data_IF_668520479768
#
_entry.id   IF_668520479768
#
_cell.length_a   1.000
_cell.length_b   1.000
_cell.length_c   1.000
_cell.angle_alpha   90.00
_cell.angle_beta   90.00
_cell.angle_gamma   90.00
#
_symmetry.space_group_name_H-M   'P 1'
#
loop_
_entity.id
_entity.type
_entity.pdbx_description
1 polymer ?
#
# COMPACT_ATOMS: atom_id res chain seq x y z
N UNK A 1 -4.29 4.95 -24.93
CA UNK A 1 -3.69 3.71 -24.52
C UNK A 1 -3.49 3.94 -23.01
N UNK A 2 -3.95 3.80 -22.18
CA UNK A 2 -3.29 4.00 -20.66
C UNK A 2 -2.29 3.63 -20.02
N UNK A 3 -1.10 4.23 -18.84
CA UNK A 3 -0.36 3.57 -18.74
C UNK A 3 0.04 2.09 -18.02
N UNK A 4 -1.05 1.38 -17.86
CA UNK A 4 -1.17 0.05 -17.16
C UNK A 4 -1.81 -0.51 -18.13
N UNK A 5 -2.02 -0.20 -19.75
CA UNK A 5 -2.97 -1.44 -20.77
C UNK A 5 -2.22 -2.30 -20.88
N UNK A 6 -3.19 -3.56 -20.59
CA UNK A 6 -2.32 -5.32 -20.78
C UNK A 6 -1.95 -5.91 -19.43
N UNK A 7 -1.24 -4.57 -18.47
CA UNK A 7 -1.03 -5.11 -17.27
C UNK A 7 -2.00 -5.77 -16.10
N UNK A 8 -1.25 -6.82 -15.29
CA UNK A 8 -1.91 -6.82 -13.92
C UNK A 8 -1.61 -6.81 -12.92
N UNK A 9 -2.36 -5.52 -12.04
CA UNK A 9 -2.36 -5.66 -10.94
C UNK A 9 -2.86 -6.53 -9.73
N UNK A 10 -2.17 -6.63 -8.72
CA UNK A 10 -3.17 -6.95 -7.25
C UNK A 10 -2.76 -5.66 -6.15
N UNK A 11 -3.63 -5.44 -5.43
CA UNK A 11 -3.68 -4.70 -4.90
C UNK A 11 -4.38 -4.87 -3.18
N UNK A 12 -3.51 -5.29 -2.55
CA UNK A 12 -3.86 -5.50 -0.90
C UNK A 12 -4.85 -4.73 0.19
N UNK A 13 -5.64 -4.95 0.69
CA UNK A 13 -6.25 -4.26 1.69
C UNK A 13 -6.95 -2.83 0.86
N UNK A 14 -7.74 -3.39 -0.17
CA UNK A 14 -8.50 -2.84 -1.41
C UNK A 14 -9.82 -2.43 -1.01
N UNK A 15 -10.35 -2.83 -0.60
CA UNK A 15 -11.61 -3.06 0.14
C UNK A 15 -12.35 -1.27 0.62
N UNK A 16 -11.33 -0.27 0.45
CA UNK A 16 -11.68 1.37 0.83
C UNK A 16 -10.09 1.93 1.07
N UNK A 17 -9.96 3.08 1.33
CA UNK A 17 -9.26 3.91 1.34
C UNK A 17 -8.27 4.14 0.61
N UNK A 18 -7.15 4.37 0.86
CA UNK A 18 -6.05 4.35 -0.34
C UNK A 18 -5.64 2.78 -1.23
N UNK A 19 -5.78 1.83 -0.70
CA UNK A 19 -5.69 0.44 -1.79
C UNK A 19 -6.98 0.65 -2.87
N UNK A 20 -8.46 1.04 -2.16
CA UNK A 20 -9.15 1.17 -3.36
C UNK A 20 -9.08 2.25 -4.38
N UNK A 21 -8.67 3.17 -3.93
CA UNK A 21 -7.64 4.50 -4.63
C UNK A 21 -7.16 4.17 -5.88
N UNK A 22 -6.06 3.66 -5.10
CA UNK A 22 -4.53 3.27 -5.83
C UNK A 22 -5.62 2.32 -7.15
N UNK A 23 -6.01 0.94 -6.52
CA UNK A 23 -6.86 -0.12 -7.57
C UNK A 23 -8.02 0.84 -8.37
N UNK A 24 -8.75 2.02 -8.53
CA UNK A 24 -9.14 2.78 -9.26
C UNK A 24 -8.57 3.62 -10.28
N UNK A 25 -7.34 4.06 -9.84
CA UNK A 25 -6.30 4.81 -10.15
C UNK A 25 -5.66 3.89 -11.64
N UNK A 26 -5.54 2.53 -11.28
CA UNK A 26 -4.39 1.60 -11.96
C UNK A 26 -5.58 0.95 -12.60
N UNK A 27 -6.73 1.06 -12.30
CA UNK A 27 -7.66 0.45 -13.60
C UNK A 27 -8.69 1.51 -14.15
N UNK A 28 -8.43 2.56 -14.25
CA UNK A 28 -8.14 3.70 -15.04
C UNK A 28 -7.23 4.22 -16.27
N UNK A 29 -6.26 3.88 -16.09
CA UNK A 29 -4.92 3.09 -16.84
C UNK A 29 -4.57 2.51 -17.41
N UNK A 30 -6.11 1.49 -17.12
CA UNK A 30 -6.07 0.51 -17.93
C UNK A 30 -5.36 -0.90 -17.61
N UNK A 31 -5.51 -1.08 -16.14
CA UNK A 31 -4.83 -2.36 -15.48
C UNK A 31 -5.79 -3.38 -15.73
N UNK A 32 -6.20 -4.60 -15.55
CA UNK A 32 -6.79 -5.70 -14.69
C UNK A 32 -6.22 -5.49 -13.41
N UNK A 33 -6.95 -5.38 -12.66
CA UNK A 33 -7.33 -5.30 -11.36
C UNK A 33 -7.60 -6.76 -10.17
N UNK A 34 -7.40 -6.97 -9.40
CA UNK A 34 -6.65 -8.08 -8.62
C UNK A 34 -7.38 -7.14 -7.30
N UNK A 35 -8.39 -7.71 -6.07
CA UNK A 35 -8.15 -6.56 -5.19
C UNK A 35 -8.74 -7.70 -4.22
N UNK A 36 -8.35 -7.26 -3.23
CA UNK A 36 -7.69 -8.25 -1.63
C UNK A 36 -8.12 -7.53 -0.43
N UNK A 37 -8.81 -8.32 0.21
CA UNK A 37 -9.15 -7.73 1.63
C UNK A 37 -9.45 -8.98 2.70
N UNK A 38 -9.89 -8.79 3.93
CA UNK A 38 -10.66 -10.24 4.48
C UNK A 38 -11.89 -10.40 4.48
N UNK A 39 -12.83 -9.48 3.73
CA UNK A 39 -14.30 -9.38 3.59
C UNK A 39 -14.85 -8.96 1.95
N UNK A 40 -15.63 -9.78 1.80
CA UNK A 40 -16.42 -8.82 0.37
C UNK A 40 -17.00 -7.98 0.85
N UNK A 41 -18.03 -9.24 1.74
CA UNK A 41 -19.43 -8.26 1.91
C UNK A 41 -19.47 -6.76 3.40
N UNK A 42 -19.93 -6.11 3.59
CA UNK A 42 -20.34 -4.72 4.54
C UNK A 42 -19.73 -5.40 5.76
N UNK A 43 -18.74 -4.45 5.77
CA UNK A 43 -17.88 -4.66 7.83
C UNK A 43 -19.22 -4.04 8.61
N UNK A 44 -19.00 -4.26 9.83
CA UNK A 44 -20.54 -3.86 11.00
C UNK A 44 -20.04 -2.26 11.12
N UNK A 45 -18.85 -1.91 11.20
CA UNK A 45 -18.54 -0.34 11.11
C UNK A 45 -17.95 0.25 10.27
N UNK A 46 -17.14 -0.46 9.46
CA UNK A 46 -16.38 0.50 7.85
C UNK A 46 -17.13 0.49 6.83
N UNK A 47 -17.48 1.67 6.15
CA UNK A 47 -17.72 1.57 4.91
C UNK A 47 -17.12 1.33 3.74
N UNK A 48 -16.55 0.73 2.68
CA UNK A 48 -16.39 0.27 1.93
C UNK A 48 -16.30 -1.05 1.72
N UNK A 49 -16.86 -1.77 0.06
CA UNK A 49 -16.14 -3.68 0.38
C UNK A 49 -15.83 -3.41 -0.97
N UNK A 50 -14.99 -4.86 -0.91
CA UNK A 50 -14.15 -5.57 -2.41
C UNK A 50 -15.28 -5.25 -3.66
N UNK A 51 -16.74 -5.51 -3.42
CA UNK A 51 -17.52 -5.57 -4.21
C UNK A 51 -17.84 -4.39 -5.18
N UNK A 52 -18.10 -3.60 -3.85
CA UNK A 52 -17.88 -2.29 -4.50
C UNK A 52 -16.94 -1.25 -5.32
N UNK A 53 -15.54 -1.75 -4.84
CA UNK A 53 -14.47 -1.47 -5.81
C UNK A 53 -14.40 -2.27 -7.19
N UNK A 54 -14.49 -3.39 -6.93
CA UNK A 54 -15.19 -4.24 -8.15
C UNK A 54 -16.00 -3.53 -9.27
N UNK A 55 -17.27 -3.16 -8.82
CA UNK A 55 -18.27 -2.46 -9.69
C UNK A 55 -17.62 -1.25 -9.97
N UNK A 56 -16.91 -0.53 -9.22
CA UNK A 56 -16.18 0.76 -9.78
C UNK A 56 -15.55 0.34 -10.69
N UNK A 57 -14.61 -0.68 -10.91
CA UNK A 57 -13.80 -1.05 -11.84
C UNK A 57 -14.40 -1.38 -12.79
N UNK A 58 -15.80 -2.07 -13.10
CA UNK A 58 -16.39 -2.47 -14.01
C UNK A 58 -16.80 -1.11 -14.73
N UNK A 59 -17.16 -0.45 -13.91
CA UNK A 59 -18.15 1.12 -14.58
C UNK A 59 -17.36 2.05 -14.99
N UNK A 60 -15.97 1.53 -15.08
CA UNK A 60 -14.99 2.27 -15.95
C UNK A 60 -14.63 1.68 -17.20
N UNK A 61 -15.47 0.81 -17.57
CA UNK A 61 -14.93 -0.39 -18.46
C UNK A 61 -13.82 -1.60 -18.16
N UNK A 62 -13.31 -1.74 -17.01
CA UNK A 62 -12.35 -2.03 -16.74
C UNK A 62 -12.68 -3.39 -16.62
N UNK A 63 -11.34 -4.79 -16.06
CA UNK A 63 -11.61 -6.00 -15.43
C UNK A 63 -11.24 -5.98 -14.15
N UNK A 64 -11.64 -6.66 -13.39
CA UNK A 64 -11.66 -6.35 -11.68
C UNK A 64 -11.90 -7.95 -11.31
N UNK A 65 -11.25 -8.11 -10.42
CA UNK A 65 -11.77 -9.71 -9.46
C UNK A 65 -11.36 -9.35 -7.64
N UNK A 66 -11.89 -9.79 -7.15
CA UNK A 66 -12.38 -9.78 -5.57
C UNK A 66 -11.33 -11.22 -5.47
N UNK A 67 -10.41 -11.31 -4.19
CA UNK A 67 -9.49 -12.17 -4.09
C UNK A 67 -10.30 -12.05 -2.23
N UNK A 68 -10.98 -12.74 -1.72
CA UNK A 68 -11.26 -12.47 -0.22
C UNK A 68 -10.09 -13.54 0.24
N UNK A 69 -8.86 -12.56 0.99
CA UNK A 69 -8.28 -13.43 2.19
C UNK A 69 -7.81 -12.75 3.59
N UNK A 70 -7.54 -13.39 4.09
CA UNK A 70 -7.15 -12.63 6.00
C UNK A 70 -5.53 -12.62 5.20
N UNK A 71 -4.74 -11.96 5.15
CA UNK A 71 -3.48 -11.80 5.37
C UNK A 71 -2.54 -11.80 6.46
N UNK A 72 -3.31 -12.03 7.54
CA UNK A 72 -2.45 -12.86 9.10
C UNK A 72 -2.37 -14.05 9.08
N UNK A 73 -3.51 -14.88 7.97
CA UNK A 73 -3.39 -16.79 7.39
C UNK A 73 -2.17 -16.89 6.38
N UNK A 74 -1.21 -17.70 6.65
CA UNK A 74 -0.35 -17.58 5.65
C UNK A 74 -0.65 -18.69 4.80
N UNK A 75 -1.85 -19.34 5.14
CA UNK A 75 -2.05 -20.78 4.06
C UNK A 75 -3.34 -19.49 3.11
N UNK A 76 -3.83 -18.74 3.85
CA UNK A 76 -4.60 -17.97 3.01
C UNK A 76 -3.84 -16.83 1.80
N UNK A 77 -2.50 -16.40 2.29
CA UNK A 77 -2.14 -15.80 1.26
C UNK A 77 -1.02 -16.71 0.30
N UNK A 78 -1.05 -17.61 0.58
CA UNK A 78 -0.11 -18.86 -0.61
C UNK A 78 -1.22 -18.89 -1.55
N UNK A 79 -2.23 -19.00 -1.53
CA UNK A 79 -3.52 -18.60 -2.53
C UNK A 79 -3.60 -17.64 -3.45
N UNK A 80 -3.52 -16.52 -2.85
CA UNK A 80 -3.48 -15.36 -3.88
C UNK A 80 -3.33 -14.66 -5.02
N UNK A 81 -2.04 -14.83 -4.93
CA UNK A 81 -0.96 -15.11 -6.24
C UNK A 81 -1.81 -16.18 -7.63
N UNK A 82 -1.41 -17.55 -7.24
CA UNK A 82 -2.18 -18.31 -8.02
C UNK A 82 -3.56 -17.91 -8.33
N UNK A 83 -4.65 -17.54 -7.70
CA UNK A 83 -5.85 -17.29 -7.89
C UNK A 83 -5.92 -15.83 -8.61
N UNK A 84 -5.15 -14.95 -8.53
CA UNK A 84 -5.10 -13.79 -9.84
C UNK A 84 -4.50 -14.45 -10.77
N UNK A 85 -3.42 -15.32 -11.10
CA UNK A 85 -2.99 -15.42 -12.33
C UNK A 85 -4.08 -16.66 -13.01
N UNK A 86 -4.87 -17.53 -12.17
CA UNK A 86 -5.67 -18.44 -13.23
C UNK A 86 -6.90 -17.51 -14.03
N UNK A 87 -7.24 -16.10 -12.91
CA UNK A 87 -8.38 -15.73 -13.72
C UNK A 87 -8.20 -14.07 -14.38
N UNK A 88 -6.80 -13.50 -14.05
CA UNK A 88 -6.34 -12.55 -14.78
C UNK A 88 -5.05 -12.45 -15.49
N UNK A 89 -4.31 -13.67 -15.22
CA UNK A 89 -2.89 -13.54 -16.11
C UNK A 89 -1.83 -13.23 -14.98
N UNK A 90 -0.62 -13.22 -15.13
CA UNK A 90 0.78 -13.39 -14.84
C UNK A 90 0.29 -11.61 -13.77
N UNK A 91 0.71 -11.55 -12.78
CA UNK A 91 0.89 -10.20 -12.18
C UNK A 91 2.21 -9.66 -12.60
N UNK A 92 1.61 -8.42 -12.74
CA UNK A 92 2.82 -7.23 -13.33
C UNK A 92 3.41 -6.16 -12.66
N UNK A 93 1.85 -5.80 -11.49
CA UNK A 93 2.35 -4.75 -10.34
C UNK A 93 1.46 -5.84 -9.23
N UNK A 94 2.48 -5.52 -7.72
CA UNK A 94 1.93 -5.80 -7.23
C UNK A 94 1.97 -4.32 -5.65
N UNK A 95 0.74 -4.23 -5.69
CA UNK A 95 0.49 -2.91 -4.52
C UNK A 95 0.48 -3.77 -2.83
N UNK A 96 1.24 -3.49 -2.18
CA UNK A 96 1.23 -3.84 -0.32
C UNK A 96 0.62 -3.07 0.44
N UNK A 97 -0.40 -2.76 0.52
CA UNK A 97 -1.63 -1.62 1.13
C UNK A 97 -1.71 -2.01 1.99
N UNK A 98 -2.64 -3.21 2.23
CA UNK A 98 -2.97 -3.38 3.28
C UNK A 98 -1.81 -3.78 4.70
N UNK A 99 -2.56 -3.39 6.02
CA UNK A 99 -1.72 -2.85 7.37
C UNK A 99 -2.03 -3.24 8.48
N UNK A 100 -1.91 -3.26 9.56
CA UNK A 100 -2.47 -2.94 10.69
C UNK A 100 -1.55 -2.01 11.36
N UNK A 101 -2.70 -0.92 12.20
CA UNK A 101 -2.32 -0.17 12.50
C UNK A 101 -2.60 -0.35 14.36
N UNK A 102 -2.00 0.32 15.56
CA UNK A 102 -2.22 0.08 16.87
C UNK A 102 -1.63 1.45 17.65
N UNK A 103 -2.62 2.47 17.73
CA UNK A 103 -1.73 3.76 18.65
C UNK A 103 -1.83 3.19 20.17
N UNK A 104 -1.05 2.76 20.55
CA UNK A 104 -0.77 2.13 21.93
C UNK A 104 0.67 2.66 22.40
N UNK A 105 0.75 2.74 23.52
CA UNK A 105 2.40 2.95 23.96
C UNK A 105 3.03 1.82 23.88
N UNK A 106 4.07 1.61 23.97
CA UNK A 106 4.48 0.31 23.41
C UNK A 106 5.06 -0.86 25.17
N UNK A 107 4.83 0.01 25.92
CA UNK A 107 4.61 -0.77 27.19
C UNK A 107 3.34 -1.37 27.66
N UNK A 108 2.49 -0.90 26.91
CA UNK A 108 0.75 -1.10 26.98
C UNK A 108 0.16 -1.95 25.55
N UNK A 109 1.15 -2.73 24.52
CA UNK A 109 0.85 -3.32 23.44
C UNK A 109 0.35 -4.70 23.66
N UNK A 110 -0.30 -4.98 23.57
CA UNK A 110 -0.18 -6.70 23.84
C UNK A 110 0.09 -7.86 23.07
N UNK A 111 0.75 -8.81 23.26
CA UNK A 111 1.53 -9.75 22.78
C UNK A 111 0.98 -9.98 20.98
N UNK A 112 -0.41 -10.12 21.16
CA UNK A 112 -1.01 -10.71 20.03
C UNK A 112 -1.60 -9.86 18.90
N UNK A 113 -1.76 -8.54 19.30
CA UNK A 113 -1.19 -6.88 18.89
C UNK A 113 -0.20 -6.74 18.15
N UNK A 114 0.86 -7.29 18.68
CA UNK A 114 2.41 -6.70 18.22
C UNK A 114 2.82 -7.98 17.16
N UNK A 115 2.49 -9.02 17.51
CA UNK A 115 2.61 -10.09 16.52
C UNK A 115 1.49 -9.72 15.27
N UNK A 116 0.16 -9.48 15.16
CA UNK A 116 -0.77 -8.97 13.96
C UNK A 116 -0.19 -7.86 13.29
N UNK A 117 1.33 -6.51 14.18
CA UNK A 117 1.40 -5.73 13.44
C UNK A 117 2.71 -6.66 12.27
N UNK A 118 3.80 -6.91 12.87
CA UNK A 118 4.64 -7.64 12.22
C UNK A 118 4.12 -8.72 11.41
N UNK A 119 3.00 -9.51 11.17
CA UNK A 119 2.70 -10.27 10.15
C UNK A 119 2.11 -9.40 9.01
N UNK A 120 1.32 -8.43 9.21
CA UNK A 120 0.48 -7.75 7.95
C UNK A 120 1.41 -6.97 7.60
N UNK A 121 2.25 -6.15 8.37
CA UNK A 121 2.66 -4.76 7.85
C UNK A 121 4.25 -5.96 7.18
N UNK A 122 4.84 -6.85 7.61
CA UNK A 122 6.10 -7.25 6.96
C UNK A 122 6.07 -7.96 6.77
N UNK A 123 6.15 -9.67 7.31
CA UNK A 123 5.79 -10.72 6.63
C UNK A 123 4.98 -11.29 5.41
N UNK A 124 3.65 -10.48 5.69
CA UNK A 124 2.60 -10.40 4.35
C UNK A 124 3.19 -10.07 2.65
N UNK A 125 3.81 -8.45 3.24
CA UNK A 125 4.32 -7.84 1.79
C UNK A 125 5.86 -8.74 1.58
N UNK A 126 6.40 -9.15 2.52
CA UNK A 126 7.62 -10.72 1.98
C UNK A 126 7.10 -11.96 0.89
N UNK A 127 5.88 -12.26 1.64
CA UNK A 127 5.51 -13.28 0.96
C UNK A 127 4.52 -13.17 -0.39
N UNK A 128 4.38 -12.05 -0.31
CA UNK A 128 3.10 -11.67 -1.70
C UNK A 128 5.16 -11.62 -2.85
N UNK A 129 5.51 -10.47 -2.29
CA UNK A 129 6.72 -10.02 -3.23
C UNK A 129 7.48 -11.45 -4.05
N UNK A 130 7.35 -12.68 -2.59
CA UNK A 130 8.43 -13.80 -3.17
C UNK A 130 7.25 -14.80 -4.20
N UNK A 131 6.08 -14.66 -4.06
CA UNK A 131 5.34 -15.15 -4.55
C UNK A 131 5.17 -14.77 -6.37
N UNK A 132 5.33 -13.85 -6.44
CA UNK A 132 5.03 -12.89 -7.89
C UNK A 132 6.50 -12.60 -8.67
N UNK A 133 7.24 -12.23 -7.77
CA UNK A 133 8.96 -12.59 -8.36
C UNK A 133 9.14 -12.74 -9.46
N UNK A 134 9.15 -14.56 -9.06
CA UNK A 134 9.12 -16.20 -10.19
C UNK A 134 8.79 -15.24 -11.73
N UNK A 135 7.39 -14.82 -11.80
CA UNK A 135 6.91 -14.96 -12.64
C UNK A 135 7.28 -13.46 -13.45
N UNK A 136 7.45 -12.03 -12.98
CA UNK A 136 8.33 -10.90 -12.90
C UNK A 136 9.33 -11.23 -13.94
N UNK A 137 10.31 -12.00 -13.21
CA UNK A 137 11.19 -12.17 -13.58
C UNK A 137 11.93 -12.93 -14.99
N UNK A 138 10.65 -14.35 -14.99
CA UNK A 138 11.26 -14.78 -16.42
C UNK A 138 10.28 -13.57 -17.39
N UNK A 139 9.59 -12.54 -17.36
CA UNK A 139 9.08 -11.54 -18.37
C UNK A 139 10.04 -10.44 -18.31
N UNK A 140 11.20 -10.36 -17.42
CA UNK A 140 12.29 -9.39 -17.55
C UNK A 140 11.44 -7.46 -17.06
N UNK A 141 10.41 -8.09 -16.49
CA UNK A 141 9.12 -6.79 -15.99
C UNK A 141 8.44 -6.88 -14.76
N UNK A 142 8.68 -5.95 -14.08
CA UNK A 142 7.71 -5.82 -12.58
C UNK A 142 7.89 -4.56 -11.96
N UNK A 143 6.64 -4.46 -10.90
CA UNK A 143 6.78 -3.43 -10.28
C UNK A 143 5.92 -3.26 -9.07
N UNK A 144 6.64 -3.35 -7.63
CA UNK A 144 6.58 -3.92 -6.20
C UNK A 144 6.20 -2.41 -5.69
N UNK A 145 5.70 -1.90 -5.09
CA UNK A 145 4.64 -0.54 -4.11
C UNK A 145 4.52 -1.09 -2.92
N UNK A 146 5.38 -0.81 -2.00
CA UNK A 146 5.20 -0.97 -0.54
C UNK A 146 4.50 0.39 -0.08
N UNK A 147 3.16 0.25 0.38
CA UNK A 147 2.83 1.66 0.89
C UNK A 147 3.15 1.38 2.52
N UNK A 148 3.65 2.31 2.84
CA UNK A 148 4.68 2.72 3.96
C UNK A 148 3.63 4.18 4.96
N UNK A 149 4.37 4.58 5.71
CA UNK A 149 4.01 5.90 6.73
C UNK A 149 4.72 6.79 7.51
N UNK A 150 4.80 7.79 7.58
CA UNK A 150 5.33 9.05 8.06
C UNK A 150 5.78 8.50 9.28
N UNK A 151 4.93 7.63 10.10
CA UNK A 151 5.77 6.97 11.52
C UNK A 151 6.72 6.48 11.27
N UNK A 152 7.07 5.90 10.36
CA UNK A 152 8.80 5.08 10.15
C UNK A 152 9.92 6.10 10.34
N UNK A 153 9.63 7.04 10.01
CA UNK A 153 10.71 8.05 10.50
C UNK A 153 11.17 8.26 12.20
N UNK A 154 12.57 8.34 12.16
CA UNK A 154 13.22 8.25 14.07
C UNK A 154 12.47 9.76 14.23
N UNK A 155 12.08 10.03 15.67
CA UNK A 155 11.58 11.11 16.22
C UNK A 155 13.05 11.56 16.49
N UNK A 156 12.43 12.91 16.11
CA UNK A 156 13.54 13.83 16.42
C UNK A 156 14.02 14.18 17.83
N UNK A 157 14.50 14.53 18.62
CA UNK A 157 15.06 14.95 20.19
C UNK A 157 16.30 14.51 20.56
N UNK A 158 16.66 14.97 21.97
CA UNK A 158 15.51 15.72 23.18
C UNK A 158 15.68 17.21 23.01
N UNK A 159 14.95 17.89 22.95
CA UNK A 159 13.18 17.66 23.80
C UNK A 159 12.50 17.12 22.74
N UNK A 160 12.03 15.59 22.87
CA UNK A 160 10.56 15.29 22.35
C UNK A 160 9.45 16.18 22.22
N UNK A 161 9.02 16.56 20.84
CA UNK A 161 8.39 17.66 20.54
C UNK A 161 6.62 16.77 21.35
N UNK A 162 6.45 17.13 22.37
CA UNK A 162 5.21 17.39 23.32
C UNK A 162 3.70 17.19 22.28
N UNK A 163 3.88 18.10 21.19
CA UNK A 163 2.27 18.07 20.25
C UNK A 163 2.40 17.07 19.22
N UNK A 164 3.18 15.80 19.18
CA UNK A 164 3.08 14.68 18.74
C UNK A 164 2.82 13.73 19.51
N UNK A 165 1.80 13.63 20.21
CA UNK A 165 1.27 12.40 21.12
C UNK A 165 1.54 11.15 20.01
N UNK A 166 0.95 11.24 19.06
CA UNK A 166 0.58 10.28 18.07
C UNK A 166 2.07 9.58 17.53
N UNK A 167 3.27 10.37 17.36
CA UNK A 167 4.38 9.27 17.59
C UNK A 167 4.93 8.74 18.72
N UNK A 168 4.68 9.29 20.17
CA UNK A 168 5.21 8.05 21.27
C UNK A 168 3.78 6.76 21.16
N UNK A 169 2.95 6.85 20.77
CA UNK A 169 1.98 5.87 20.75
C UNK A 169 2.11 5.00 19.25
N UNK A 170 3.18 5.27 18.31
CA UNK A 170 2.52 4.50 17.09
C UNK A 170 4.62 3.38 17.05
N UNK A 171 4.99 3.78 17.71
CA UNK A 171 6.81 3.39 18.35
C UNK A 171 6.41 1.62 17.44
N UNK A 172 5.83 1.00 17.77
CA UNK A 172 5.91 -0.54 17.10
C UNK A 172 5.27 -0.33 15.49
N UNK A 173 4.07 0.59 15.52
CA UNK A 173 3.82 0.46 14.07
C UNK A 173 4.88 1.12 13.21
N UNK A 174 5.52 2.12 13.45
CA UNK A 174 6.71 2.63 12.83
C UNK A 174 7.26 1.73 12.38
N UNK A 175 7.77 1.49 13.36
CA UNK A 175 9.09 0.05 13.51
C UNK A 175 8.76 -0.58 12.31
N UNK A 176 7.54 -1.33 12.15
CA UNK A 176 7.18 -2.30 11.41
C UNK A 176 7.01 -1.92 9.58
N UNK A 177 6.75 -0.14 9.56
CA UNK A 177 6.75 0.53 8.58
C UNK A 177 8.71 0.78 8.14
N UNK A 178 9.45 0.99 9.23
CA UNK A 178 10.83 1.36 8.76
C UNK A 178 11.24 -0.11 8.25
N UNK A 179 10.48 -1.59 8.95
CA UNK A 179 11.30 -2.25 8.46
C UNK A 179 11.08 -2.60 7.13
N UNK A 180 9.81 -2.64 6.47
CA UNK A 180 8.74 -2.75 5.38
C UNK A 180 10.00 -1.53 4.04
N UNK A 181 10.41 -0.16 5.14
CA UNK A 181 11.21 0.46 3.64
C UNK A 181 12.38 -0.39 3.82
N UNK A 182 13.12 -0.49 4.47
CA UNK A 182 14.49 -1.71 4.48
C UNK A 182 13.94 -2.86 4.25
N UNK A 183 13.38 -3.41 3.82
CA UNK A 183 13.34 -4.48 3.01
C UNK A 183 12.67 -4.00 1.33
N UNK A 184 12.30 -2.78 0.99
CA UNK A 184 12.14 -2.38 -0.12
C UNK A 184 13.34 -1.95 -0.77
N UNK A 185 14.06 -1.55 -0.10
CA UNK A 185 15.63 -0.78 -0.61
C UNK A 185 16.82 -2.54 -1.02
N UNK A 186 16.50 -3.34 -0.04
CA UNK A 186 17.03 -4.54 0.09
C UNK A 186 16.81 -5.10 -1.24
N UNK A 187 15.54 -5.65 -1.01
CA UNK A 187 15.12 -5.97 -2.35
C UNK A 187 14.88 -5.92 -4.12
N UNK A 188 14.73 -4.30 -3.82
CA UNK A 188 15.30 -3.69 -5.12
C UNK A 188 16.38 -4.09 -5.37
N UNK A 189 17.67 -3.92 -4.86
CA UNK A 189 18.93 -3.86 -5.04
C UNK A 189 19.25 -5.62 -5.78
N UNK A 190 18.51 -6.51 -4.91
CA UNK A 190 18.37 -8.18 -5.36
C UNK A 190 17.42 -8.64 -6.67
N UNK A 191 16.75 -7.57 -6.98
CA UNK A 191 15.73 -7.82 -8.59
C UNK A 191 16.40 -7.09 -9.56
N UNK A 192 17.18 -5.99 -9.34
CA UNK A 192 17.28 -4.56 -10.14
C UNK A 192 18.06 -5.23 -11.73
N UNK A 193 18.82 -6.09 -11.65
CA UNK A 193 18.56 -6.71 -12.87
C UNK A 193 18.08 -7.63 -13.81
N UNK A 194 17.42 -8.12 -12.58
CA UNK A 194 15.45 -9.03 -13.26
C UNK A 194 14.53 -7.56 -14.47
N UNK A 195 14.58 -6.45 -14.47
CA UNK A 195 13.75 -5.50 -14.34
C UNK A 195 12.84 -4.74 -13.95
N UNK A 196 12.68 -5.59 -12.50
CA UNK A 196 11.84 -5.26 -11.38
C UNK A 196 12.07 -4.46 -10.45
N UNK A 197 10.78 -3.08 -10.62
CA UNK A 197 11.04 -2.01 -9.90
C UNK A 197 10.67 -2.51 -8.32
N UNK A 198 10.89 -2.27 -7.16
CA UNK A 198 10.16 -1.95 -5.79
C UNK A 198 10.96 -0.93 -5.25
N UNK A 199 9.76 -0.13 -4.54
CA UNK A 199 9.83 1.43 -4.28
C UNK A 199 8.74 1.09 -3.13
N UNK A 200 8.92 2.19 -2.41
CA UNK A 200 7.64 2.39 -1.14
C UNK A 200 7.50 3.52 -1.07
N UNK A 201 6.21 3.80 -0.91
CA UNK A 201 5.39 5.09 -0.94
C UNK A 201 4.88 5.46 0.61
N UNK A 202 4.84 6.92 1.18
CA UNK A 202 4.37 6.81 2.23
C UNK A 202 3.69 8.57 2.09
N UNK A 203 2.69 8.46 3.03
CA UNK A 203 1.92 10.32 2.53
C UNK A 203 2.74 11.19 3.38
N UNK A 204 2.82 12.33 3.34
CA UNK A 204 3.36 13.29 4.09
C UNK A 204 2.83 13.66 5.31
N UNK A 205 1.62 13.35 4.99
CA UNK A 205 0.58 13.83 6.42
C UNK A 205 -0.22 12.90 6.62
N UNK A 206 -1.20 12.47 7.47
CA UNK A 206 -2.76 11.61 7.59
C UNK A 206 -3.50 11.61 6.25
N UNK A 207 -3.94 10.05 5.77
CA UNK A 207 -5.20 10.45 4.85
C UNK A 207 -6.29 10.01 5.60
N UNK A 208 -7.61 10.71 5.15
CA UNK A 208 -8.22 10.42 5.45
C UNK A 208 -9.13 9.29 5.05
N UNK A 209 -9.07 8.29 5.75
CA UNK A 209 -9.79 7.10 5.40
C UNK A 209 -10.67 6.14 6.43
N UNK A 210 -11.62 5.53 6.20
CA UNK A 210 -12.23 4.93 7.13
C UNK A 210 -11.65 4.28 8.43
N UNK A 211 -10.28 3.63 7.88
CA UNK A 211 -9.82 3.08 9.35
C UNK A 211 -9.05 4.14 10.49
N UNK A 212 -8.47 5.34 9.30
CA UNK A 212 -7.89 6.17 10.42
C UNK A 212 -9.02 7.15 10.50
N UNK A 213 -10.14 7.38 10.16
CA UNK A 213 -11.22 7.95 11.08
C UNK A 213 -11.59 7.21 12.41
N UNK A 214 -11.62 5.94 12.66
CA UNK A 214 -11.74 5.38 13.92
C UNK A 214 -10.71 5.47 15.15
N UNK A 215 -9.33 6.23 14.86
CA UNK A 215 -8.54 6.49 15.86
C UNK A 215 -8.06 7.74 15.45
N UNK A 216 -8.10 8.51 14.83
CA UNK A 216 -8.06 9.96 14.24
C UNK A 216 -8.96 10.91 13.75
N UNK A 217 -10.46 10.38 13.96
CA UNK A 217 -11.16 11.22 13.19
C UNK A 217 -10.89 12.97 13.66
N UNK A 218 -11.21 12.81 15.26
CA UNK A 218 -11.07 13.95 16.14
C UNK A 218 -9.87 14.62 16.03
N UNK A 219 -9.07 14.68 15.53
CA UNK A 219 -7.55 14.95 15.40
C UNK A 219 -7.56 15.46 14.57
N UNK A 220 -8.05 14.93 13.31
CA UNK A 220 -8.28 15.14 11.58
C UNK A 220 -9.21 16.20 11.32
N UNK A 221 -10.30 16.20 12.14
CA UNK A 221 -11.23 17.35 12.07
C UNK A 221 -10.74 18.67 12.86
N UNK A 222 -9.99 18.68 13.95
CA UNK A 222 -9.19 20.00 14.76
C UNK A 222 -7.85 20.03 13.83
N UNK A 223 -7.64 19.40 12.97
CA UNK A 223 -6.38 20.20 12.18
C UNK A 223 -5.97 19.51 10.95
N UNK A 224 -7.30 19.50 9.73
CA UNK A 224 -7.30 19.56 8.69
C UNK A 224 -5.84 19.64 7.49
N UNK A 225 -5.59 20.94 8.03
CA UNK A 225 -3.78 20.94 7.43
C UNK A 225 -2.91 19.75 7.00
N UNK A 226 -3.52 18.84 8.40
CA UNK A 226 -2.48 17.41 8.83
C UNK A 226 -2.95 16.49 7.17
N UNK A 227 -3.94 16.82 6.84
CA UNK A 227 -4.75 15.73 6.13
C UNK A 227 -4.41 15.90 4.72
N UNK A 228 -3.54 14.37 3.50
CA UNK A 228 -3.48 14.49 2.37
C UNK A 228 -4.68 14.04 1.57
N UNK A 229 -5.07 14.63 0.64
CA UNK A 229 -5.99 13.86 -0.36
C UNK A 229 -5.23 12.55 -0.95
N UNK A 230 -6.38 11.22 -1.19
CA UNK A 230 -5.93 10.06 -1.58
C UNK A 230 -5.79 9.77 -2.53
N UNK A 231 -5.68 11.13 -3.36
CA UNK A 231 -5.55 11.24 -4.56
C UNK A 231 -4.00 11.22 -5.04
N UNK A 232 -3.23 11.67 -4.22
CA UNK A 232 -1.95 12.09 -4.31
C UNK A 232 -1.52 10.61 -4.02
N UNK A 233 -1.83 9.84 -3.13
CA UNK A 233 -0.90 8.33 -2.75
C UNK A 233 -1.27 7.77 -4.43
N UNK A 234 -2.79 7.90 -4.86
CA UNK A 234 -2.76 6.89 -6.05
C UNK A 234 -2.49 7.82 -7.14
N UNK A 235 -1.95 8.63 -7.55
CA UNK A 235 -1.09 9.22 -8.83
C UNK A 235 0.17 8.76 -8.01
N UNK A 236 0.59 8.47 -7.12
CA UNK A 236 2.35 8.35 -6.83
C UNK A 236 2.35 6.91 -7.15
N UNK A 237 1.17 6.17 -6.74
CA UNK A 237 1.43 4.37 -6.84
C UNK A 237 1.36 4.57 -8.08
N UNK A 238 0.55 4.72 -8.90
CA UNK A 238 0.57 5.05 -10.40
C UNK A 238 2.21 5.31 -10.87
N UNK A 239 2.74 6.68 -10.59
CA UNK A 239 4.04 6.49 -11.31
C UNK A 239 4.89 5.49 -10.81
N UNK A 240 5.16 5.12 -9.33
CA UNK A 240 5.84 3.75 -9.14
C UNK A 240 5.33 2.47 -10.18
N UNK A 241 4.00 2.55 -10.42
CA UNK A 241 3.64 1.25 -11.13
C UNK A 241 3.95 1.11 -12.46
N UNK A 242 4.57 2.13 -12.93
CA UNK A 242 4.78 2.31 -14.74
C UNK A 242 5.97 3.11 -14.89
N UNK A 243 6.96 3.42 -13.84
CA UNK A 243 8.17 4.07 -13.71
C UNK A 243 9.38 2.53 -14.82
N UNK A 244 10.52 3.44 -15.18
CA UNK A 244 11.20 2.50 -15.55
C UNK A 244 12.40 2.38 -14.32
N UNK A 245 12.25 0.68 -13.88
CA UNK A 245 13.13 0.49 -13.19
C UNK A 245 14.35 0.63 -13.16
N UNK A 246 15.19 0.66 -14.37
CA UNK A 246 16.66 1.34 -14.33
C UNK A 246 16.86 2.70 -13.55
N UNK A 247 15.99 3.40 -13.92
CA UNK A 247 15.82 4.61 -13.26
C UNK A 247 14.99 4.81 -11.65
N UNK A 248 13.93 4.21 -11.21
CA UNK A 248 13.09 4.52 -10.15
C UNK A 248 12.98 3.21 -9.49
N UNK A 249 13.90 3.25 -8.54
CA UNK A 249 14.13 1.36 -8.04
C UNK A 249 14.24 1.81 -6.57
N UNK A 250 14.51 0.96 -5.73
CA UNK A 250 14.88 1.43 -4.04
C UNK A 250 14.64 2.49 -4.03
N UNK A 251 13.52 3.44 -3.88
CA UNK A 251 13.39 4.51 -3.36
C UNK A 251 12.17 4.29 -2.24
N UNK A 252 12.52 5.48 -1.47
CA UNK A 252 11.48 5.81 0.18
C UNK A 252 11.06 6.89 -0.30
N UNK A 253 9.95 7.42 -0.83
CA UNK A 253 9.45 8.28 -1.47
C UNK A 253 7.83 8.73 -0.90
N UNK A 254 7.71 10.24 -0.75
CA UNK A 254 6.81 10.63 0.21
C UNK A 254 5.80 10.81 -1.18
N UNK A 255 4.50 10.84 -1.03
CA UNK A 255 3.50 11.48 -2.30
C UNK A 255 3.25 12.77 -3.02
N UNK A 256 3.32 13.76 -2.27
CA UNK A 256 3.47 15.32 -2.38
C UNK A 256 4.78 15.50 -3.22
N UNK A 257 6.19 15.30 -2.06
CA UNK A 257 7.25 15.28 -2.35
C UNK A 257 7.70 15.06 -4.06
N UNK A 258 7.65 13.68 -4.31
CA UNK A 258 7.22 12.94 -5.21
C UNK A 258 7.35 13.24 -6.30
N UNK A 259 5.94 13.18 -6.52
CA UNK A 259 5.18 14.44 -7.52
C UNK A 259 5.38 15.47 -7.79
N UNK A 260 6.11 16.33 -7.53
CA UNK A 260 6.07 17.76 -7.20
C UNK A 260 8.15 17.24 -8.02
N UNK A 261 8.78 16.75 -7.65
CA UNK A 261 10.22 16.29 -8.42
C UNK A 261 9.90 16.45 -9.63
N UNK A 262 8.76 15.45 -10.03
CA UNK A 262 8.54 14.80 -11.37
C UNK A 262 7.23 16.34 -12.30
N UNK A 263 7.19 17.18 -11.32
CA UNK A 263 6.35 17.96 -12.20
C UNK A 263 4.75 17.84 -12.23
N UNK A 264 4.47 16.74 -11.49
CA UNK A 264 3.01 16.21 -11.85
C UNK A 264 1.78 16.57 -10.65
N UNK A 265 2.59 17.80 -9.15
CA UNK A 265 1.74 18.04 -8.96
C UNK A 265 0.94 19.06 -9.37
N UNK A 266 -0.38 19.45 -9.23
CA UNK A 266 -0.79 21.32 -9.41
C UNK A 266 -0.33 22.17 -8.63
N UNK A 267 0.08 23.21 -9.15
CA UNK A 267 0.77 24.47 -8.45
C UNK A 267 -0.55 24.68 -8.00
N UNK A 268 -0.50 24.87 -6.29
CA UNK A 268 -1.80 25.15 -5.67
C UNK A 268 -1.09 26.21 -4.84
#
# INVERSE_FOLDING_TARGET
MGECDGRVALVTGASRGIGAAIALRLAAEGAAVAVTARTFDPHPTLSGTLREVVDAVEALGGKAVAIPADLADADARSRIVPEVESVLGPVDILVNNAAAAFYVATADLPLRRRRLLFELNVHAPIDLAQQVIPGMRARGRGWIVNVSSATSRHPKGPPFDAGIKLGSTSTLYGATKAALERITTGLAAEVYDDGIAVNSLAPVAAVRTPGAEVHLGALLDERPEIVEPVELLADAALVLATCDPATITGRVVYSRPFLRELGRTPET
#
